data_IF_111745271403
#
_entry.id   IF_111745271403
#
_cell.length_a   1.000
_cell.length_b   1.000
_cell.length_c   1.000
_cell.angle_alpha   90.00
_cell.angle_beta   90.00
_cell.angle_gamma   90.00
#
_symmetry.space_group_name_H-M   'P 1'
#
loop_
_entity.id
_entity.type
_entity.pdbx_description
1 polymer ?
#
# COMPACT_ATOMS: atom_id res chain seq x y z
N UNK A 1 -9.84 -3.20 2.98
CA UNK A 1 -8.53 -4.64 2.56
C UNK A 1 -7.93 -4.80 1.20
N UNK A 2 -6.61 -4.68 1.05
CA UNK A 2 -6.12 -5.01 -0.02
C UNK A 2 -5.79 -6.37 0.01
N UNK A 3 -5.57 -6.63 -1.87
CA UNK A 3 -5.33 -7.75 -2.14
C UNK A 3 -4.48 -8.28 -3.74
N UNK A 4 -3.83 -8.64 -3.62
CA UNK A 4 -2.67 -8.54 -4.95
C UNK A 4 -3.57 -9.48 -6.20
N UNK A 5 -3.08 -9.50 -7.11
CA UNK A 5 -3.26 -10.44 -8.14
C UNK A 5 -4.88 -9.43 -9.18
N UNK A 6 -5.03 -10.01 -10.51
CA UNK A 6 -6.27 -9.53 -11.31
C UNK A 6 -7.21 -9.25 -10.87
N UNK A 7 -8.32 -8.45 -11.02
CA UNK A 7 -9.73 -8.92 -10.97
C UNK A 7 -10.25 -10.15 -10.81
N UNK A 8 -9.73 -11.13 -11.98
CA UNK A 8 -10.50 -12.37 -12.20
C UNK A 8 -9.59 -13.27 -11.13
N UNK A 9 -8.67 -13.18 -10.91
CA UNK A 9 -7.95 -13.85 -9.93
C UNK A 9 -8.21 -13.61 -8.36
N UNK A 10 -8.93 -12.27 -7.82
CA UNK A 10 -9.35 -11.99 -6.69
C UNK A 10 -10.53 -12.41 -6.45
N UNK A 11 -11.45 -12.73 -7.67
CA UNK A 11 -13.21 -13.51 -7.66
C UNK A 11 -12.83 -14.87 -7.56
N UNK A 12 -11.94 -15.55 -8.08
CA UNK A 12 -11.95 -17.02 -8.02
C UNK A 12 -11.18 -17.47 -6.44
N UNK A 13 -10.54 -16.21 -6.11
CA UNK A 13 -10.24 -16.06 -4.22
C UNK A 13 -11.30 -15.98 -3.33
N UNK A 14 -12.51 -15.75 -3.79
CA UNK A 14 -13.84 -15.19 -3.04
C UNK A 14 -14.30 -16.66 -3.28
N UNK A 15 -14.42 -16.88 -4.05
CA UNK A 15 -15.70 -18.05 -4.49
C UNK A 15 -14.85 -19.16 -4.17
N UNK A 16 -13.35 -19.41 -4.37
CA UNK A 16 -12.99 -20.25 -3.22
C UNK A 16 -12.98 -20.27 -1.22
N UNK A 17 -12.98 -19.22 -1.47
CA UNK A 17 -13.09 -18.84 0.17
C UNK A 17 -11.82 -18.64 0.52
N UNK A 18 -10.61 -18.29 -0.26
CA UNK A 18 -9.41 -18.32 -0.08
C UNK A 18 -9.13 -16.82 0.82
N UNK A 19 -9.96 -16.08 0.88
CA UNK A 19 -9.79 -14.42 1.28
C UNK A 19 -10.88 -14.38 2.28
N UNK A 20 -9.38 -14.11 3.44
CA UNK A 20 -10.26 -14.09 5.37
C UNK A 20 -10.56 -12.78 5.46
N UNK A 21 -11.29 -12.65 6.24
CA UNK A 21 -11.98 -11.25 7.16
C UNK A 21 -11.00 -11.00 8.53
N UNK A 22 -10.98 -10.09 9.29
CA UNK A 22 -9.79 -9.76 10.02
C UNK A 22 -10.61 -10.62 11.27
N UNK A 23 -11.66 -10.67 11.47
CA UNK A 23 -12.46 -11.88 12.13
C UNK A 23 -11.88 -13.15 11.62
N UNK A 24 -11.04 -13.66 11.13
CA UNK A 24 -10.95 -15.22 10.69
C UNK A 24 -11.73 -15.64 9.61
N UNK A 25 -13.22 -15.16 10.01
CA UNK A 25 -14.01 -16.05 9.16
C UNK A 25 -13.67 -15.69 7.50
N UNK A 26 -14.54 -16.72 6.55
CA UNK A 26 -14.23 -16.57 4.89
C UNK A 26 -14.88 -15.51 4.73
N UNK A 27 -14.26 -14.68 3.51
CA UNK A 27 -15.23 -13.66 2.78
C UNK A 27 -15.81 -14.91 1.13
N UNK A 28 -17.22 -14.20 0.87
CA UNK A 28 -17.55 -14.58 -0.44
C UNK A 28 -18.00 -13.47 -1.16
N UNK A 29 -18.11 -13.49 -2.61
CA UNK A 29 -18.65 -12.54 -3.32
C UNK A 29 -19.68 -11.65 -2.83
N UNK A 30 -19.75 -10.34 -2.68
CA UNK A 30 -20.99 -9.48 -2.42
C UNK A 30 -20.82 -8.43 -3.26
N UNK A 31 -20.50 -8.35 -4.72
CA UNK A 31 -20.83 -7.79 -5.78
C UNK A 31 -19.57 -6.51 -6.03
N UNK A 32 -19.75 -5.21 -6.85
CA UNK A 32 -18.39 -4.59 -6.97
C UNK A 32 -18.99 -3.26 -5.80
N UNK A 33 -17.36 -2.37 -5.88
CA UNK A 33 -17.81 -1.20 -5.33
C UNK A 33 -18.11 -0.20 -6.93
N UNK A 34 -18.45 1.36 -6.53
CA UNK A 34 -17.97 2.10 -7.86
C UNK A 34 -17.09 2.19 -8.44
N UNK A 35 -17.21 1.99 -9.74
CA UNK A 35 -15.68 2.65 -10.19
C UNK A 35 -15.11 3.61 -10.01
N UNK A 36 -13.77 3.52 -10.49
CA UNK A 36 -13.48 5.10 -9.81
C UNK A 36 -11.82 5.24 -10.73
N UNK A 37 -11.02 6.50 -11.20
CA UNK A 37 -10.24 6.24 -12.06
C UNK A 37 -9.48 6.98 -10.89
N UNK A 38 -7.97 6.34 -11.15
CA UNK A 38 -7.38 6.74 -11.00
C UNK A 38 -5.45 7.23 -11.23
N UNK A 39 -4.75 7.91 -11.18
CA UNK A 39 -4.07 8.87 -11.94
C UNK A 39 -2.73 7.65 -10.80
N UNK A 40 -1.79 7.25 -12.30
CA UNK A 40 -0.71 6.23 -12.20
C UNK A 40 0.32 7.89 -13.37
N UNK A 41 1.54 6.95 -12.87
CA UNK A 41 2.72 7.81 -13.55
C UNK A 41 2.60 7.21 -15.23
N UNK A 42 1.86 5.83 -15.39
CA UNK A 42 1.31 5.35 -16.80
C UNK A 42 0.08 5.50 -17.49
N UNK A 43 -0.64 7.04 -16.76
CA UNK A 43 -1.60 7.65 -17.36
C UNK A 43 -2.92 7.15 -16.09
N UNK A 44 -4.26 7.56 -16.51
CA UNK A 44 -5.36 7.18 -16.14
C UNK A 44 -5.64 5.68 -16.26
N UNK A 45 -6.20 5.22 -14.41
CA UNK A 45 -6.96 3.71 -14.89
C UNK A 45 -8.03 3.78 -14.35
N UNK A 46 -9.07 2.99 -14.90
CA UNK A 46 -10.30 2.97 -14.40
C UNK A 46 -10.46 1.54 -13.30
N UNK A 47 -10.45 1.70 -12.39
CA UNK A 47 -10.29 0.72 -11.37
C UNK A 47 -11.57 0.06 -10.71
N UNK A 48 -12.18 -0.60 -10.53
CA UNK A 48 -13.86 -1.39 -10.02
C UNK A 48 -13.50 -2.54 -9.18
N UNK A 49 -13.17 -1.82 -7.80
CA UNK A 49 -13.15 -3.28 -6.57
C UNK A 49 -13.81 -4.10 -6.36
N UNK A 50 -13.66 -5.52 -6.28
CA UNK A 50 -14.62 -6.37 -5.88
C UNK A 50 -14.99 -6.10 -4.67
N UNK A 51 -16.17 -6.24 -3.73
CA UNK A 51 -16.84 -6.30 -2.41
C UNK A 51 -16.92 -7.98 -2.04
N UNK A 52 -16.36 -8.45 -0.80
CA UNK A 52 -16.62 -10.00 -0.16
C UNK A 52 -17.36 -9.22 0.80
N UNK A 53 -18.56 -10.52 1.35
CA UNK A 53 -18.69 -10.02 2.52
C UNK A 53 -18.42 -11.28 3.31
N UNK A 54 -17.99 -10.70 4.81
CA UNK A 54 -17.45 -12.11 5.60
C UNK A 54 -18.71 -12.87 6.59
N UNK A 55 -18.41 -14.25 6.26
CA UNK A 55 -19.49 -15.16 6.32
C UNK A 55 -19.59 -15.40 8.13
N UNK A 56 -18.54 -14.80 8.93
CA UNK A 56 -18.74 -15.01 10.45
C UNK A 56 -19.22 -13.91 11.14
N UNK A 57 -18.81 -12.62 10.23
CA UNK A 57 -19.32 -11.41 11.02
C UNK A 57 -20.15 -10.26 10.39
N UNK A 58 -20.36 -10.70 9.56
CA UNK A 58 -21.50 -9.90 8.41
C UNK A 58 -20.72 -9.02 7.78
N UNK A 59 -19.26 -8.59 8.39
CA UNK A 59 -18.90 -7.18 7.50
C UNK A 59 -18.55 -7.67 5.83
N UNK A 60 -18.96 -6.17 5.61
CA UNK A 60 -18.65 -6.11 4.00
C UNK A 60 -17.19 -5.51 3.85
N UNK A 61 -16.23 -5.91 2.78
CA UNK A 61 -15.01 -5.13 2.49
C UNK A 61 -15.13 -4.91 1.28
N UNK A 62 -14.91 -3.74 0.73
CA UNK A 62 -13.60 -3.64 -0.54
C UNK A 62 -12.71 -4.01 -0.64
N UNK A 63 -12.10 -4.72 -1.42
CA UNK A 63 -10.99 -5.95 -2.11
C UNK A 63 -10.47 -4.66 -3.13
N UNK A 64 -9.07 -3.76 -2.24
CA UNK A 64 -8.35 -2.73 -3.31
C UNK A 64 -7.28 -3.70 -3.56
N UNK A 65 -7.02 -3.25 -4.87
CA UNK A 65 -5.62 -3.69 -5.20
C UNK A 65 -4.61 -3.10 -4.67
N UNK A 66 -3.34 -4.27 -4.18
CA UNK A 66 -2.16 -3.85 -3.27
C UNK A 66 -1.43 -2.48 -3.82
N UNK A 67 -1.75 -1.97 -5.16
CA UNK A 67 -1.04 -0.79 -5.64
C UNK A 67 -1.57 0.47 -5.27
N UNK A 68 -3.01 0.28 -4.55
CA UNK A 68 -3.71 1.29 -4.30
C UNK A 68 -4.11 1.70 -2.64
N UNK A 69 -4.04 2.71 -2.34
CA UNK A 69 -4.25 3.09 -1.16
C UNK A 69 -5.89 3.96 -0.68
N UNK A 70 -6.34 3.32 0.35
CA UNK A 70 -8.02 3.62 0.88
C UNK A 70 -8.41 5.13 0.68
N UNK A 71 -9.85 5.28 -0.07
CA UNK A 71 -10.00 6.47 -0.45
C UNK A 71 -9.09 7.94 -1.41
N UNK A 72 -8.07 7.33 -2.16
CA UNK A 72 -7.04 8.38 -2.44
C UNK A 72 -7.46 7.91 -4.35
N UNK A 73 -7.27 9.04 -5.13
CA UNK A 73 -7.42 8.92 -6.59
C UNK A 73 -6.05 8.93 -7.15
N UNK A 74 -5.18 8.58 -6.57
CA UNK A 74 -3.43 8.45 -7.06
C UNK A 74 -3.07 6.77 -6.75
N UNK A 75 -2.58 6.42 -7.42
CA UNK A 75 -1.70 5.13 -6.71
C UNK A 75 -0.54 4.82 -6.33
N UNK A 76 -0.84 4.05 -5.16
CA UNK A 76 0.43 4.04 -4.14
C UNK A 76 1.95 4.81 -4.31
N UNK A 77 2.12 4.41 -6.06
CA UNK A 77 3.39 4.42 -6.25
C UNK A 77 3.75 5.87 -6.19
N UNK A 78 2.47 6.68 -6.97
CA UNK A 78 3.09 7.93 -6.82
C UNK A 78 2.85 8.82 -5.27
N UNK A 79 2.16 8.22 -4.53
CA UNK A 79 1.84 8.65 -3.47
C UNK A 79 3.09 8.48 -2.22
N UNK A 80 4.20 7.21 -2.40
CA UNK A 80 5.57 6.70 -1.85
C UNK A 80 6.31 7.87 -2.65
N UNK A 81 6.78 7.88 -4.39
CA UNK A 81 7.29 8.54 -4.78
C UNK A 81 7.12 10.11 -4.03
N UNK A 82 6.19 10.85 -3.91
CA UNK A 82 6.05 12.15 -2.92
C UNK A 82 6.93 11.82 -1.48
N UNK A 83 6.45 10.34 -1.03
CA UNK A 83 7.12 10.86 0.40
C UNK A 83 8.45 10.36 0.20
N UNK A 84 9.42 9.69 -0.64
CA UNK A 84 10.59 9.20 -0.78
C UNK A 84 11.25 10.57 -1.28
N UNK A 85 10.89 11.56 -2.14
CA UNK A 85 11.29 13.11 -2.71
C UNK A 85 11.31 13.76 -1.06
N UNK A 86 10.27 14.05 -0.43
CA UNK A 86 10.52 14.32 0.89
C UNK A 86 11.28 13.72 2.12
N UNK A 87 11.67 12.42 2.20
CA UNK A 87 12.63 12.29 2.75
C UNK A 87 14.09 12.63 2.27
N UNK A 88 14.29 12.73 1.06
CA UNK A 88 15.74 13.31 0.12
C UNK A 88 15.62 14.79 0.47
N UNK A 89 14.73 15.56 1.42
CA UNK A 89 14.99 16.57 1.61
C UNK A 89 13.93 17.82 0.99
N UNK A 90 13.71 17.57 0.02
CA UNK A 90 12.46 18.10 -1.03
C UNK A 90 11.47 18.93 -0.10
N UNK A 91 11.45 20.37 -0.47
CA UNK A 91 10.07 21.00 -0.34
C UNK A 91 8.86 20.83 -0.52
N UNK A 92 7.73 20.68 -0.22
CA UNK A 92 6.21 20.29 -0.75
C UNK A 92 6.18 20.77 -1.97
N UNK A 93 6.14 22.02 -2.75
CA UNK A 93 6.64 22.63 -3.95
C UNK A 93 7.52 22.01 -4.82
N UNK A 94 8.58 21.62 -4.73
CA UNK A 94 9.26 21.03 -5.41
C UNK A 94 9.14 19.47 -5.25
N UNK A 95 8.85 18.80 -4.64
CA UNK A 95 7.90 17.53 -4.54
C UNK A 95 6.80 17.70 -5.70
N UNK A 96 5.56 18.53 -5.29
CA UNK A 96 4.45 18.12 -6.31
C UNK A 96 4.97 18.23 -7.61
N UNK A 97 5.95 19.53 -8.20
CA UNK A 97 6.86 19.86 -9.20
C UNK A 97 6.94 18.58 -10.00
N UNK A 98 7.99 17.67 -8.85
CA UNK A 98 8.77 16.43 -10.00
C UNK A 98 7.32 14.71 -10.14
N UNK A 99 6.09 15.40 -9.40
CA UNK A 99 5.40 14.33 -9.78
C UNK A 99 4.76 14.72 -11.44
N UNK A 100 4.91 14.21 -11.96
CA UNK A 100 4.45 14.49 -13.59
C UNK A 100 3.53 13.70 -13.75
N UNK A 101 2.15 13.77 -13.85
CA UNK A 101 1.52 12.86 -14.14
C UNK A 101 0.72 13.04 -15.66
N UNK A 102 0.42 11.64 -16.53
CA UNK A 102 0.62 12.00 -17.92
C UNK A 102 -1.25 12.62 -18.06
N UNK A 103 -1.44 13.51 -19.34
CA UNK A 103 -2.70 14.10 -19.26
C UNK A 103 -3.68 12.98 -20.03
N UNK A 104 -4.67 12.23 -19.73
CA UNK A 104 -5.48 11.66 -20.75
C UNK A 104 -5.94 12.15 -21.92
N UNK A 105 -5.65 11.39 -22.75
CA UNK A 105 -5.89 11.73 -24.24
C UNK A 105 -5.18 12.92 -24.96
N UNK A 106 -4.10 12.96 -24.04
CA UNK A 106 -2.67 13.74 -25.06
C UNK A 106 -1.57 13.57 -24.23
N UNK A 107 -1.02 13.01 -25.78
CA UNK A 107 0.37 12.58 -25.85
C UNK A 107 1.09 13.23 -25.36
N UNK A 108 2.20 13.26 -24.48
CA UNK A 108 3.51 13.36 -24.35
C UNK A 108 2.81 15.04 -23.43
N UNK A 109 1.60 15.56 -22.95
CA UNK A 109 1.33 16.36 -21.56
C UNK A 109 1.30 15.89 -20.57
N UNK A 110 1.65 16.40 -19.43
CA UNK A 110 1.77 16.61 -18.11
C UNK A 110 1.00 16.97 -17.05
N UNK A 111 0.56 16.74 -16.32
CA UNK A 111 0.39 17.43 -15.23
C UNK A 111 0.91 16.90 -13.64
N UNK A 112 1.11 18.05 -12.82
CA UNK A 112 1.60 18.07 -11.61
C UNK A 112 0.76 17.80 -10.64
N UNK A 113 1.29 17.24 -9.75
CA UNK A 113 0.20 17.16 -8.57
C UNK A 113 0.12 18.21 -7.80
N UNK A 114 -1.35 18.24 -7.05
CA UNK A 114 -1.28 19.91 -6.72
C UNK A 114 -0.72 19.94 -5.12
N UNK A 115 0.45 20.64 -5.06
CA UNK A 115 1.09 21.18 -3.62
C UNK A 115 0.35 20.83 -2.55
N UNK A 116 -1.04 21.22 -2.09
CA UNK A 116 -1.77 21.38 -1.39
C UNK A 116 -2.15 19.45 -1.39
N UNK A 117 -2.41 18.67 -2.37
CA UNK A 117 -2.93 17.29 -2.51
C UNK A 117 -1.85 16.47 -1.95
N UNK A 118 -0.15 16.70 -2.46
CA UNK A 118 0.92 16.08 -1.76
C UNK A 118 1.07 16.40 -0.20
N UNK A 119 1.01 18.03 0.14
CA UNK A 119 1.57 18.21 1.30
C UNK A 119 0.44 17.45 2.37
N UNK A 120 -1.18 17.51 2.25
CA UNK A 120 -1.68 16.87 2.58
C UNK A 120 -1.09 15.30 2.94
N UNK A 121 -0.93 14.51 1.99
CA UNK A 121 0.14 13.12 2.14
C UNK A 121 1.33 13.34 3.37
N UNK A 122 1.81 13.95 2.88
CA UNK A 122 2.84 13.87 3.69
C UNK A 122 3.19 14.42 5.33
N UNK A 123 2.30 14.92 4.98
CA UNK A 123 1.64 15.65 6.52
C UNK A 123 1.10 14.61 7.15
N UNK A 124 0.22 13.44 6.71
CA UNK A 124 -0.69 12.45 7.44
C UNK A 124 0.15 11.27 7.62
N UNK A 125 1.55 11.27 6.28
CA UNK A 125 2.24 10.33 7.06
C UNK A 125 3.62 10.51 8.00
N UNK A 126 3.60 11.89 8.02
CA UNK A 126 4.55 11.98 9.09
C UNK A 126 3.92 11.93 10.43
N UNK A 127 2.81 12.29 10.57
CA UNK A 127 2.44 12.28 11.80
C UNK A 127 2.39 10.41 12.43
N UNK A 128 2.60 9.71 11.37
CA UNK A 128 2.57 8.25 11.91
C UNK A 128 3.59 7.76 11.47
N UNK A 129 4.36 8.18 10.86
CA UNK A 129 6.11 7.50 11.03
C UNK A 129 6.39 6.86 11.62
N UNK A 130 6.35 7.49 12.87
CA UNK A 130 7.18 6.90 13.83
C UNK A 130 6.24 5.03 14.61
N UNK A 131 4.62 5.27 14.21
CA UNK A 131 4.20 4.02 14.69
C UNK A 131 4.47 2.76 13.60
N UNK A 132 4.07 3.51 12.05
CA UNK A 132 4.50 2.37 11.51
C UNK A 132 6.14 2.04 10.91
N UNK A 133 6.88 3.01 11.65
CA UNK A 133 8.37 2.38 11.88
C UNK A 133 8.56 1.20 12.63
N UNK A 134 7.66 1.31 13.87
CA UNK A 134 7.70 0.59 14.72
C UNK A 134 7.29 -1.09 14.62
N UNK A 135 6.26 -0.96 13.56
CA UNK A 135 5.58 -2.03 12.93
C UNK A 135 5.83 -2.75 12.45
N UNK A 136 7.57 -1.89 10.76
CA UNK A 136 7.52 -2.47 10.72
C UNK A 136 9.48 -3.08 11.17
N UNK A 137 9.83 -2.27 12.20
CA UNK A 137 11.16 -3.22 13.23
C UNK A 137 10.71 -4.38 13.77
N UNK A 138 9.20 -5.01 14.26
CA UNK A 138 8.91 -5.74 14.70
C UNK A 138 9.18 -7.11 13.49
N UNK A 139 8.47 -6.56 12.20
CA UNK A 139 8.43 -7.72 11.01
C UNK A 139 10.08 -7.77 10.66
N UNK A 140 10.81 -6.97 10.99
CA UNK A 140 12.80 -7.34 10.03
C UNK A 140 12.77 -8.08 10.98
N UNK A 141 13.35 -8.80 11.74
CA UNK A 141 13.68 -10.22 12.32
C UNK A 141 13.16 -11.22 11.47
N UNK A 142 12.04 -11.14 11.07
CA UNK A 142 11.08 -12.45 10.74
C UNK A 142 11.64 -12.42 8.75
N UNK A 143 11.38 -11.47 8.28
CA UNK A 143 11.97 -11.34 7.12
C UNK A 143 13.48 -11.61 6.78
N UNK A 144 14.63 -10.67 7.78
CA UNK A 144 16.06 -10.79 7.10
C UNK A 144 16.20 -10.91 8.39
N UNK A 145 16.40 -12.27 9.07
CA UNK A 145 17.05 -12.64 10.66
C UNK A 145 18.69 -12.27 10.74
N UNK A 146 19.32 -11.94 9.86
CA UNK A 146 20.98 -12.08 9.31
C UNK A 146 21.36 -10.51 8.73
N UNK A 147 20.04 -9.41 8.77
CA UNK A 147 19.98 -8.41 8.11
C UNK A 147 21.16 -7.33 9.01
N UNK A 148 21.13 -6.48 8.36
CA UNK A 148 22.21 -5.39 9.51
C UNK A 148 21.25 -4.13 9.48
N UNK A 149 21.63 -3.64 10.72
CA UNK A 149 20.91 -2.43 11.19
C UNK A 149 20.60 -1.58 10.31
N UNK A 150 19.46 -1.06 9.91
CA UNK A 150 18.65 0.01 9.08
C UNK A 150 19.26 1.49 9.60
N UNK A 151 20.20 2.30 8.82
CA UNK A 151 20.70 3.18 8.84
C UNK A 151 19.49 4.57 9.23
N UNK A 152 19.75 5.21 10.45
CA UNK A 152 18.93 6.27 10.44
C UNK A 152 19.10 7.35 8.91
N UNK A 153 18.08 7.68 8.61
CA UNK A 153 17.52 8.65 7.13
C UNK A 153 17.29 10.07 7.67
N UNK A 154 17.53 10.36 8.95
CA UNK A 154 17.63 11.77 9.40
C UNK A 154 16.19 12.36 9.57
N UNK A 155 15.10 11.69 9.38
CA UNK A 155 13.75 12.02 9.87
C UNK A 155 13.09 11.22 9.94
N UNK A 156 12.11 10.93 10.54
CA UNK A 156 11.02 10.02 11.17
C UNK A 156 10.35 9.34 9.88
N UNK A 157 9.82 10.25 8.96
CA UNK A 157 9.22 9.20 7.88
C UNK A 157 10.29 9.19 6.63
N UNK A 158 11.39 9.38 6.76
CA UNK A 158 12.86 8.75 6.17
C UNK A 158 13.36 7.80 7.11
N UNK A 159 13.02 7.24 8.18
CA UNK A 159 13.57 6.27 8.55
C UNK A 159 12.48 5.20 8.55
N UNK A 160 11.10 5.57 8.28
CA UNK A 160 9.99 4.48 8.47
C UNK A 160 9.80 3.80 6.91
N UNK A 161 10.23 4.82 5.78
CA UNK A 161 10.68 4.57 4.43
C UNK A 161 11.82 3.73 4.50
N UNK A 162 13.10 3.66 5.29
CA UNK A 162 14.07 2.91 4.82
C UNK A 162 14.09 1.77 5.81
N UNK A 163 13.09 1.47 6.77
CA UNK A 163 12.68 0.25 7.47
C UNK A 163 12.24 -0.68 6.70
N UNK A 164 10.61 0.12 6.07
CA UNK A 164 9.90 -0.37 4.49
C UNK A 164 10.73 -0.99 3.52
N UNK A 165 12.31 -0.13 3.16
CA UNK A 165 12.46 -1.41 2.11
C UNK A 165 13.34 -2.32 2.24
N UNK A 166 13.83 -2.11 3.64
CA UNK A 166 14.50 -3.59 4.45
C UNK A 166 13.85 -4.48 4.53
N UNK A 167 12.17 -4.08 4.71
CA UNK A 167 11.57 -5.41 5.34
C UNK A 167 10.82 -5.80 3.81
N UNK A 168 10.63 -5.32 2.80
CA UNK A 168 10.91 -5.15 1.13
C UNK A 168 11.81 -6.18 0.69
N UNK A 169 12.97 -5.71 0.89
CA UNK A 169 14.07 -6.55 0.14
C UNK A 169 14.08 -7.78 0.99
N UNK A 170 13.84 -7.80 2.52
CA UNK A 170 13.78 -9.18 3.21
C UNK A 170 12.78 -10.34 2.47
N UNK A 171 11.78 -9.68 2.33
CA UNK A 171 10.51 -10.56 1.81
C UNK A 171 10.43 -11.07 0.20
N UNK A 172 11.05 -9.92 -0.48
CA UNK A 172 11.78 -10.60 -1.97
C UNK A 172 12.70 -11.30 -1.93
N UNK A 173 14.01 -11.77 -1.04
CA UNK A 173 15.08 -12.71 -1.12
C UNK A 173 14.63 -13.90 0.02
N UNK A 174 13.37 -14.11 0.60
CA UNK A 174 12.91 -15.23 1.55
C UNK A 174 11.83 -15.57 0.73
N UNK A 175 11.13 -15.27 -0.03
CA UNK A 175 10.11 -15.51 -0.76
C UNK A 175 10.09 -15.99 -2.25
N UNK A 176 11.33 -15.16 -2.46
CA UNK A 176 11.34 -14.77 -4.37
C UNK A 176 10.34 -13.84 -5.22
N UNK A 177 10.19 -12.70 -4.44
CA UNK A 177 8.96 -11.69 -4.83
C UNK A 177 9.66 -10.88 -5.18
N UNK A 178 10.76 -10.76 -6.45
CA UNK A 178 11.42 -10.06 -6.84
C UNK A 178 10.80 -8.39 -7.34
N UNK A 179 9.89 -9.08 -7.92
CA UNK A 179 8.82 -7.65 -8.46
C UNK A 179 7.89 -6.75 -6.84
N UNK A 180 8.04 -7.45 -6.25
CA UNK A 180 7.10 -6.98 -5.14
C UNK A 180 7.56 -5.77 -4.80
N UNK A 181 6.68 -4.47 -4.63
CA UNK A 181 7.26 -2.95 -4.46
C UNK A 181 7.52 -2.63 -3.01
N UNK A 182 7.46 -1.44 -2.58
CA UNK A 182 7.79 -1.17 -1.17
C UNK A 182 6.01 -0.70 -0.90
N UNK A 183 5.39 0.55 -1.77
CA UNK A 183 4.85 1.28 -1.76
C UNK A 183 3.12 -0.14 -1.15
N UNK A 184 3.27 -1.74 -2.21
CA UNK A 184 2.68 -2.84 -2.11
C UNK A 184 2.82 -3.13 -0.19
N UNK A 185 4.13 -3.66 -0.02
CA UNK A 185 4.39 -3.84 1.18
C UNK A 185 3.19 -3.08 2.05
N UNK A 186 3.61 -1.89 2.45
CA UNK A 186 2.77 -0.64 3.25
C UNK A 186 1.48 -1.00 2.48
N UNK A 187 0.59 -0.92 1.40
CA UNK A 187 -0.65 -0.19 1.19
C UNK A 187 -1.04 -2.18 2.11
N UNK A 188 -0.82 -3.46 1.94
CA UNK A 188 -1.03 -4.57 2.26
C UNK A 188 -0.94 -4.35 4.07
N UNK A 189 -0.07 -4.18 4.17
CA UNK A 189 0.49 -4.43 5.95
C UNK A 189 -0.70 -2.98 6.69
N UNK A 190 -0.78 -1.98 6.18
CA UNK A 190 -1.49 -0.82 6.72
C UNK A 190 -3.63 -1.31 5.79
N UNK A 191 -3.75 -2.40 4.94
CA UNK A 191 -5.14 -2.31 4.65
C UNK A 191 -5.16 -1.29 3.42
N UNK A 192 -4.38 -0.99 3.14
CA UNK A 192 -4.51 0.54 2.27
C UNK A 192 -4.95 1.66 2.87
N UNK A 193 -4.69 1.38 4.43
CA UNK A 193 -5.01 2.61 5.04
C UNK A 193 -3.87 3.89 5.64
N UNK A 194 -2.64 3.57 4.79
CA UNK A 194 -1.72 4.28 5.56
C UNK A 194 -1.92 5.46 5.82
N UNK A 195 -2.38 6.65 4.94
CA UNK A 195 -3.18 7.67 5.30
C UNK A 195 -4.02 8.05 5.90
N UNK A 196 -4.91 6.98 6.74
CA UNK A 196 -5.83 6.93 7.21
C UNK A 196 -5.71 7.85 9.10
N UNK A 197 -6.70 8.48 9.52
CA UNK A 197 -6.50 8.93 10.64
C UNK A 197 -5.83 8.27 11.74
N UNK A 198 -6.63 6.66 11.72
CA UNK A 198 -6.12 5.76 12.21
C UNK A 198 -5.50 4.47 12.07
N UNK A 199 -4.15 4.06 12.06
CA UNK A 199 -3.60 3.23 11.02
C UNK A 199 -4.40 1.51 12.46
N UNK A 200 -5.13 0.98 11.24
CA UNK A 200 -5.49 -0.13 12.24
C UNK A 200 -4.65 -0.82 12.93
N UNK A 201 -5.13 -1.49 14.04
CA UNK A 201 -4.25 -2.51 15.06
C UNK A 201 -3.99 -3.37 13.94
N UNK A 202 -2.30 -3.59 13.77
CA UNK A 202 -1.82 -4.74 13.03
C UNK A 202 -2.85 -6.07 13.81
N UNK A 203 -3.64 -6.49 12.65
CA UNK A 203 -4.24 -7.81 12.72
C UNK A 203 -3.54 -8.62 13.50
N UNK A 204 -3.90 -9.13 14.68
CA UNK A 204 -2.73 -10.37 15.70
C UNK A 204 -2.72 -11.65 14.37
N UNK A 205 -3.21 -11.81 13.65
CA UNK A 205 -2.99 -13.07 12.37
C UNK A 205 -1.60 -12.59 11.46
N UNK A 206 -1.04 -11.29 11.08
CA UNK A 206 0.42 -10.96 10.61
C UNK A 206 1.40 -11.89 10.87
N UNK A 207 0.97 -12.92 11.25
CA UNK A 207 1.92 -14.29 10.67
C UNK A 207 3.02 -13.76 9.48
N UNK A 208 4.06 -14.19 9.85
CA UNK A 208 4.73 -14.35 8.41
C UNK A 208 4.43 -15.07 7.03
N UNK A 209 3.58 -16.47 7.61
CA UNK A 209 2.55 -16.75 6.58
C UNK A 209 1.48 -16.12 6.02
N UNK A 210 0.72 -15.20 6.80
CA UNK A 210 0.14 -14.34 6.09
C UNK A 210 0.80 -13.37 5.20
N UNK A 211 1.72 -12.62 5.65
CA UNK A 211 2.59 -11.98 4.75
C UNK A 211 2.91 -12.38 3.26
N UNK A 212 3.13 -13.94 3.82
CA UNK A 212 3.63 -14.66 2.54
C UNK A 212 2.39 -15.36 1.62
N UNK A 213 1.63 -15.16 2.07
CA UNK A 213 0.53 -16.03 1.23
C UNK A 213 -0.13 -14.79 1.20
N UNK A 214 -0.25 -13.70 0.79
CA UNK A 214 -0.73 -12.77 0.52
C UNK A 214 0.45 -12.09 -0.85
N UNK A 215 1.87 -11.97 -0.67
CA UNK A 215 2.99 -11.83 -1.25
C UNK A 215 2.58 -12.79 -2.55
N UNK A 216 2.33 -14.13 -2.77
CA UNK A 216 2.38 -15.41 -2.77
C UNK A 216 1.37 -15.65 -3.91
N UNK A 217 0.50 -14.94 -4.14
CA UNK A 217 -1.18 -14.95 -4.90
C UNK A 217 -1.16 -13.82 -5.55
#
# INVERSE_FOLDING_TARGET
MTVRGSGKSVEARLRCGRLACWCGGTLRPWGQARPREIATFAGPVVVQPRRGICRGCGRTHVLLPAWLLSRRRYAAAVIFAALALRAAGLKVIAVAARLRLPVPDRAGECWSVPASTAGSWLSRFACRAGQFRRWLLGLLPLTDPRGRPVAAAGSPSGDALAVLEAVTAGLRRRFGLDKLAAHEVAAHLTGGMLLAPALPPLAGNTTLAAVAAVCSS
#
